data_IF_511535203720
#
_entry.id   IF_511535203720
#
_cell.length_a   1.000
_cell.length_b   1.000
_cell.length_c   1.000
_cell.angle_alpha   90.00
_cell.angle_beta   90.00
_cell.angle_gamma   90.00
#
_symmetry.space_group_name_H-M   'P 1'
#
loop_
_entity.id
_entity.type
_entity.pdbx_description
1 polymer ?
#
# COMPACT_ATOMS: atom_id res chain seq x y z
N UNK A 1 -14.49 44.34 -40.18
CA UNK A 1 -13.46 44.44 -40.96
C UNK A 1 -12.77 42.99 -40.09
N UNK A 2 -12.04 41.58 -40.44
CA UNK A 2 -12.01 40.93 -39.79
C UNK A 2 -10.31 41.31 -39.65
N UNK A 3 -9.30 41.05 -38.72
CA UNK A 3 -7.85 41.51 -38.29
C UNK A 3 -7.47 39.99 -38.70
N UNK A 4 -6.66 40.04 -39.65
CA UNK A 4 -5.69 38.81 -39.89
C UNK A 4 -4.40 38.45 -39.13
N UNK A 5 -4.54 37.71 -38.69
CA UNK A 5 -3.39 37.17 -37.46
C UNK A 5 -2.51 37.26 -38.63
N UNK A 6 -1.16 37.69 -37.79
CA UNK A 6 0.40 37.38 -38.43
C UNK A 6 0.49 35.87 -38.72
N UNK A 7 1.79 35.46 -39.12
CA UNK A 7 2.11 34.29 -38.80
C UNK A 7 3.29 34.39 -37.62
N UNK A 8 4.12 35.73 -37.68
CA UNK A 8 5.09 35.94 -36.89
C UNK A 8 4.21 36.13 -35.34
N UNK A 9 3.07 36.76 -35.28
CA UNK A 9 2.60 36.89 -33.90
C UNK A 9 1.85 35.19 -33.11
N UNK A 10 1.70 34.23 -34.10
CA UNK A 10 1.26 33.34 -33.84
C UNK A 10 3.18 32.39 -33.38
N UNK A 11 4.15 32.56 -34.30
CA UNK A 11 5.11 32.05 -33.81
C UNK A 11 5.89 32.25 -32.38
N UNK A 12 5.98 33.76 -32.16
CA UNK A 12 6.22 34.26 -31.31
C UNK A 12 5.30 33.28 -29.77
N UNK A 13 3.92 33.37 -30.12
CA UNK A 13 3.32 32.65 -29.08
C UNK A 13 3.63 31.22 -29.03
N UNK A 14 3.74 30.36 -29.83
CA UNK A 14 4.20 29.04 -29.75
C UNK A 14 5.30 28.76 -29.11
N UNK A 15 6.60 29.86 -29.74
CA UNK A 15 8.10 29.88 -28.25
C UNK A 15 7.85 30.25 -27.08
N UNK A 16 7.44 31.06 -26.55
CA UNK A 16 6.81 31.48 -25.24
C UNK A 16 6.37 30.25 -25.00
N UNK A 17 5.04 29.36 -25.21
CA UNK A 17 4.59 27.93 -24.36
C UNK A 17 5.27 26.94 -24.44
N UNK A 18 6.41 26.94 -25.65
CA UNK A 18 7.39 25.69 -25.55
C UNK A 18 8.36 26.06 -24.26
N UNK A 19 9.16 27.29 -23.95
CA UNK A 19 9.98 27.44 -22.98
C UNK A 19 9.02 27.18 -21.77
N UNK A 20 8.23 28.05 -21.76
CA UNK A 20 7.28 27.81 -20.29
C UNK A 20 7.14 26.09 -20.07
N UNK A 21 6.61 25.22 -20.99
CA UNK A 21 6.39 24.12 -21.21
C UNK A 21 7.37 23.29 -20.48
N UNK A 22 8.67 23.34 -21.03
CA UNK A 22 10.45 22.69 -21.09
C UNK A 22 10.43 22.68 -19.43
N UNK A 23 10.27 24.21 -18.86
CA UNK A 23 10.49 24.33 -17.43
C UNK A 23 9.50 23.61 -16.58
N UNK A 24 8.12 23.51 -16.97
CA UNK A 24 6.93 23.06 -16.12
C UNK A 24 6.85 21.51 -16.21
N UNK A 25 7.31 20.83 -17.32
CA UNK A 25 7.05 19.29 -17.55
C UNK A 25 8.37 18.58 -16.37
N UNK A 26 9.50 18.64 -16.27
CA UNK A 26 10.37 18.28 -15.23
C UNK A 26 10.23 18.75 -13.74
N UNK A 27 9.70 19.99 -13.52
CA UNK A 27 8.80 20.19 -12.29
C UNK A 27 7.83 19.33 -11.90
N UNK A 28 6.63 19.12 -12.82
CA UNK A 28 5.45 18.76 -12.42
C UNK A 28 5.39 16.97 -12.55
N UNK A 29 6.87 16.72 -12.85
CA UNK A 29 7.00 15.16 -13.09
C UNK A 29 7.59 14.95 -11.69
N UNK A 30 8.47 15.80 -10.91
CA UNK A 30 9.45 15.65 -9.83
C UNK A 30 8.40 15.89 -8.25
N UNK A 31 7.07 16.87 -8.52
CA UNK A 31 6.27 17.28 -8.01
C UNK A 31 5.39 16.13 -7.46
N UNK A 32 5.03 15.47 -8.91
CA UNK A 32 4.24 14.53 -9.11
C UNK A 32 4.40 13.40 -8.29
N UNK A 33 5.99 13.13 -8.21
CA UNK A 33 6.46 11.73 -7.56
C UNK A 33 7.25 11.50 -5.94
N UNK A 34 6.96 13.64 -5.71
CA UNK A 34 7.04 13.79 -4.68
C UNK A 34 5.37 13.81 -3.60
N UNK A 35 4.50 13.93 -4.37
CA UNK A 35 2.79 13.87 -3.60
C UNK A 35 2.46 12.06 -3.63
N UNK A 36 3.53 11.49 -4.69
CA UNK A 36 3.08 10.20 -4.51
C UNK A 36 4.07 9.60 -2.86
N UNK A 37 4.92 9.79 -3.24
CA UNK A 37 5.94 9.62 -1.51
C UNK A 37 5.14 10.17 -0.47
N UNK A 38 4.57 11.27 -0.61
CA UNK A 38 4.53 11.68 0.81
C UNK A 38 2.63 11.15 1.11
N UNK A 39 1.91 10.73 0.32
CA UNK A 39 1.00 9.75 -0.04
C UNK A 39 1.04 8.71 0.93
N UNK A 40 2.08 7.80 0.57
CA UNK A 40 2.34 6.33 0.42
C UNK A 40 2.66 6.58 2.09
N UNK A 41 3.67 7.50 2.86
CA UNK A 41 4.14 7.67 3.77
C UNK A 41 2.84 7.95 4.65
N UNK A 42 1.97 8.77 4.32
CA UNK A 42 0.37 8.81 5.18
C UNK A 42 -0.37 7.42 5.49
N UNK A 43 0.06 6.65 4.40
CA UNK A 43 -1.07 5.66 4.30
C UNK A 43 0.21 4.32 5.11
N UNK A 44 1.10 4.39 5.35
CA UNK A 44 1.98 3.49 6.09
C UNK A 44 2.08 3.65 7.64
N UNK A 45 1.57 5.32 7.98
CA UNK A 45 1.25 5.75 9.55
C UNK A 45 0.14 5.26 9.41
N UNK A 46 -0.89 5.62 8.77
CA UNK A 46 -2.43 5.23 9.41
C UNK A 46 -2.59 3.26 9.33
N UNK A 47 -1.53 2.45 8.77
CA UNK A 47 -1.74 1.43 9.14
C UNK A 47 -1.06 1.08 10.27
N UNK A 48 0.33 1.63 10.18
CA UNK A 48 0.94 1.25 11.58
C UNK A 48 0.40 1.85 12.96
N UNK A 49 -0.50 2.55 13.02
CA UNK A 49 -1.51 3.22 14.10
C UNK A 49 -2.82 2.06 14.32
N UNK A 50 -3.37 1.68 12.78
CA UNK A 50 -4.16 0.47 13.50
C UNK A 50 -3.41 -0.67 14.20
N UNK A 51 -2.39 -0.92 13.74
CA UNK A 51 -1.61 -2.38 14.52
C UNK A 51 -1.39 -1.75 15.97
N UNK A 52 -0.74 -0.71 16.28
CA UNK A 52 -1.11 -0.42 18.01
C UNK A 52 -2.26 -0.10 18.41
N UNK A 53 -3.46 0.26 17.50
CA UNK A 53 -4.84 0.28 18.43
C UNK A 53 -5.16 -1.78 18.25
N UNK A 54 -5.10 -2.33 17.86
CA UNK A 54 -4.96 -3.89 17.58
C UNK A 54 -4.22 -4.14 18.83
N UNK A 55 -2.96 -3.75 19.02
CA UNK A 55 -2.07 -4.49 20.39
C UNK A 55 -2.91 -3.95 21.63
N UNK A 56 -3.55 -3.14 21.69
CA UNK A 56 -4.31 -2.48 22.52
C UNK A 56 -5.73 -3.50 23.13
N UNK A 57 -5.98 -3.96 22.10
CA UNK A 57 -7.36 -5.02 22.32
C UNK A 57 -6.95 -6.25 22.36
N UNK A 58 -5.43 -6.72 22.05
CA UNK A 58 -4.82 -7.99 21.68
C UNK A 58 -3.87 -8.36 22.74
N UNK A 59 -4.10 -8.09 24.25
CA UNK A 59 -2.88 -8.08 25.19
C UNK A 59 -1.95 -7.67 24.80
N UNK A 60 -1.39 -6.71 24.03
CA UNK A 60 -0.41 -6.48 23.92
C UNK A 60 0.68 -6.69 22.14
N UNK A 61 -0.29 -8.24 22.00
CA UNK A 61 0.26 -8.64 20.84
C UNK A 61 0.08 -8.01 19.48
N UNK A 62 1.05 -8.21 18.56
CA UNK A 62 1.23 -8.00 17.31
C UNK A 62 0.36 -9.00 16.29
N UNK A 63 -0.49 -8.33 15.65
CA UNK A 63 -0.88 -9.56 14.44
C UNK A 63 -0.25 -10.25 13.62
N UNK A 64 -0.93 -11.63 13.76
CA UNK A 64 -0.60 -12.96 13.24
C UNK A 64 0.40 -13.09 11.51
N UNK A 65 1.34 -13.28 11.34
CA UNK A 65 1.90 -13.03 9.53
C UNK A 65 3.12 -14.21 9.51
N UNK A 66 3.13 -15.16 10.20
CA UNK A 66 3.86 -16.59 10.38
C UNK A 66 2.85 -17.36 9.98
N UNK A 67 3.38 -18.45 8.56
CA UNK A 67 2.43 -19.32 8.32
C UNK A 67 3.14 -20.63 7.67
N UNK A 68 2.73 -21.63 7.25
CA UNK A 68 3.78 -23.14 6.41
C UNK A 68 3.43 -22.81 5.26
N UNK A 69 4.26 -22.87 4.05
CA UNK A 69 4.28 -23.20 2.81
C UNK A 69 4.97 -24.93 2.48
N UNK A 70 4.87 -25.57 2.21
CA UNK A 70 4.70 -26.94 1.68
C UNK A 70 5.98 -27.40 3.19
N UNK A 71 5.44 -27.36 4.19
CA UNK A 71 6.00 -27.61 5.59
C UNK A 71 7.04 -26.62 5.68
N UNK A 72 7.80 -25.25 5.32
CA UNK A 72 8.94 -24.32 5.54
C UNK A 72 7.74 -23.40 6.68
N UNK A 73 7.84 -22.80 7.64
CA UNK A 73 7.48 -22.07 8.36
C UNK A 73 7.80 -20.66 8.23
N UNK A 74 7.68 -19.96 7.76
CA UNK A 74 7.98 -18.07 6.75
C UNK A 74 7.32 -17.56 7.61
N UNK A 75 7.80 -16.33 8.51
CA UNK A 75 7.23 -15.06 9.23
C UNK A 75 6.92 -14.03 8.73
N UNK A 76 6.85 -13.63 7.23
CA UNK A 76 6.06 -12.75 6.24
C UNK A 76 5.38 -14.15 5.33
N UNK A 77 4.74 -15.59 5.19
CA UNK A 77 4.48 -16.06 4.02
C UNK A 77 3.19 -15.65 3.90
N UNK A 78 2.17 -14.22 4.42
CA UNK A 78 1.18 -14.31 3.78
C UNK A 78 1.27 -12.30 3.04
N UNK A 79 0.33 -12.39 1.94
CA UNK A 79 0.03 -11.43 1.81
C UNK A 79 -1.60 -11.10 1.44
N UNK A 80 -2.07 -9.56 1.70
CA UNK A 80 -2.90 -9.48 2.43
C UNK A 80 -4.17 -9.55 1.43
N UNK A 81 -5.20 -10.47 1.34
CA UNK A 81 -6.23 -10.82 0.52
C UNK A 81 -7.51 -10.01 1.62
N UNK A 82 -8.27 -9.34 1.15
CA UNK A 82 -9.38 -8.27 2.08
C UNK A 82 -10.17 -9.20 2.54
N UNK A 83 -11.06 -9.12 3.45
CA UNK A 83 -11.55 -9.93 4.16
C UNK A 83 -13.16 -10.49 4.14
N UNK A 84 -13.66 -9.39 2.69
CA UNK A 84 -14.70 -9.79 1.65
C UNK A 84 -14.51 -10.76 1.07
N UNK A 85 -13.39 -11.56 0.65
CA UNK A 85 -12.86 -12.76 0.05
C UNK A 85 -13.88 -13.46 0.31
N UNK A 86 -15.04 -13.95 -0.53
CA UNK A 86 -15.66 -15.20 -0.29
C UNK A 86 -14.83 -16.66 -0.99
N UNK A 87 -14.65 -17.49 -0.29
CA UNK A 87 -13.59 -18.53 -1.17
C UNK A 87 -14.84 -19.52 -0.72
N UNK A 88 -15.14 -20.76 -1.17
CA UNK A 88 -16.39 -21.80 -1.39
C UNK A 88 -15.85 -23.09 -0.40
N UNK A 89 -14.20 -22.59 0.27
CA UNK A 89 -13.87 -23.13 1.18
C UNK A 89 -13.95 -22.97 2.39
N UNK A 90 -14.37 -23.49 3.58
CA UNK A 90 -14.34 -22.82 4.39
C UNK A 90 -12.75 -22.82 5.41
N UNK A 91 -12.37 -23.72 4.88
CA UNK A 91 -10.49 -23.80 5.89
C UNK A 91 -10.14 -22.76 5.07
N UNK A 92 -10.06 -22.10 4.08
CA UNK A 92 -9.86 -20.62 3.60
C UNK A 92 -9.96 -19.49 4.32
N UNK A 93 -11.42 -19.57 4.28
CA UNK A 93 -12.36 -18.22 4.67
C UNK A 93 -11.72 -18.23 6.34
N UNK A 94 -11.55 -19.00 7.37
CA UNK A 94 -11.36 -18.91 8.18
C UNK A 94 -9.33 -18.68 8.64
N UNK A 95 -8.87 -19.16 7.66
CA UNK A 95 -7.17 -18.93 7.43
C UNK A 95 -7.03 -17.22 6.99
N UNK A 96 -7.94 -17.11 6.38
CA UNK A 96 -7.69 -15.47 5.26
C UNK A 96 -7.71 -14.34 6.50
N UNK A 97 -9.25 -14.46 7.56
CA UNK A 97 -9.26 -14.25 8.75
C UNK A 97 -8.23 -13.55 10.23
N UNK A 98 -7.57 -14.63 9.89
CA UNK A 98 -6.17 -14.63 10.64
C UNK A 98 -5.03 -13.62 10.13
N UNK A 99 -5.09 -13.51 8.84
CA UNK A 99 -4.13 -12.31 8.25
C UNK A 99 -3.91 -11.24 9.09
N UNK A 100 -2.94 -10.31 9.01
CA UNK A 100 -2.47 -9.21 9.70
C UNK A 100 -3.38 -8.28 9.13
N UNK A 101 -3.82 -7.94 7.91
CA UNK A 101 -4.69 -7.08 7.13
C UNK A 101 -6.62 -7.13 7.38
N UNK A 102 -6.53 -8.65 8.04
CA UNK A 102 -7.75 -8.51 8.23
C UNK A 102 -8.05 -8.47 9.72
N UNK A 103 -7.14 -8.94 10.33
CA UNK A 103 -7.05 -8.78 11.70
C UNK A 103 -6.85 -7.08 12.48
N UNK A 104 -6.43 -6.37 11.26
CA UNK A 104 -6.09 -5.10 11.85
C UNK A 104 -7.37 -4.16 10.92
N UNK A 105 -8.46 -4.98 9.94
CA UNK A 105 -9.42 -4.31 9.42
C UNK A 105 -10.53 -3.09 10.00
N UNK A 106 -10.66 -3.84 11.38
CA UNK A 106 -11.98 -3.26 12.21
C UNK A 106 -11.20 -1.54 12.72
N UNK A 107 -9.64 -1.52 12.78
CA UNK A 107 -8.96 -0.06 13.26
C UNK A 107 -9.16 0.53 11.63
N UNK A 108 -8.93 0.33 10.28
CA UNK A 108 -8.84 0.83 9.66
C UNK A 108 -10.04 1.42 9.17
N UNK A 109 -10.09 2.93 8.34
CA UNK A 109 -10.84 3.46 7.59
C UNK A 109 -11.75 2.99 6.11
N UNK A 110 -10.31 2.53 5.84
CA UNK A 110 -11.32 1.54 4.43
C UNK A 110 -9.97 0.80 3.94
N UNK A 111 -10.18 -0.33 2.66
CA UNK A 111 -9.64 -0.59 2.31
C UNK A 111 -8.52 -0.23 1.20
N UNK A 112 -8.42 1.55 0.26
CA UNK A 112 -7.89 1.78 -0.18
C UNK A 112 -6.39 2.00 0.28
N UNK A 113 -6.10 2.15 1.49
CA UNK A 113 -5.04 2.61 2.25
C UNK A 113 -3.99 1.28 1.83
N UNK A 114 -4.39 0.45 1.83
CA UNK A 114 -3.41 -0.81 1.47
C UNK A 114 -2.95 -0.80 0.13
N UNK A 115 -3.72 -0.05 -0.96
CA UNK A 115 -2.70 0.22 -2.28
C UNK A 115 -1.72 1.25 -2.22
N UNK A 116 -0.51 0.53 -3.20
CA UNK A 116 0.84 1.56 -2.68
C UNK A 116 0.52 2.11 -4.06
N UNK A 117 0.45 3.07 -4.85
CA UNK A 117 0.65 4.26 -6.01
C UNK A 117 1.93 3.83 -6.78
N UNK A 118 2.04 2.92 -7.63
CA UNK A 118 3.25 2.76 -8.27
C UNK A 118 3.91 1.37 -7.28
N UNK A 119 3.50 0.50 -6.43
CA UNK A 119 4.08 -0.51 -6.32
C UNK A 119 3.35 -1.58 -6.82
N UNK A 120 3.99 -3.37 -6.87
CA UNK A 120 3.18 -3.93 -7.88
C UNK A 120 2.55 -4.74 -6.49
N UNK A 121 0.54 -5.02 -7.11
CA UNK A 121 -0.01 -5.30 -6.26
C UNK A 121 -0.05 -6.92 -6.35
N UNK A 122 -0.17 -7.38 -5.43
CA UNK A 122 0.16 -9.61 -5.15
C UNK A 122 -0.97 -9.59 -4.76
N UNK A 123 -2.09 -9.80 -5.54
CA UNK A 123 -3.03 -11.00 -5.30
C UNK A 123 -1.93 -12.54 -5.11
N UNK A 124 -1.79 -12.87 -3.75
CA UNK A 124 -0.33 -13.95 -3.80
C UNK A 124 -1.27 -15.44 -3.68
N UNK A 125 -2.98 -15.65 -3.72
CA UNK A 125 -3.49 -16.25 -3.95
C UNK A 125 -4.36 -16.35 -4.99
N UNK A 126 -4.01 -17.08 -6.09
CA UNK A 126 -4.91 -17.51 -7.13
C UNK A 126 -5.75 -18.97 -6.87
N UNK A 127 -6.87 -18.37 -5.85
CA UNK A 127 -7.89 -19.55 -5.90
C UNK A 127 -8.96 -18.87 -6.62
N UNK A 128 -10.04 -19.81 -6.08
CA UNK A 128 -11.62 -19.52 -7.11
C UNK A 128 -11.86 -18.30 -5.76
N UNK A 129 -12.18 -17.13 -6.24
CA UNK A 129 -12.17 -16.33 -5.28
C UNK A 129 -13.51 -15.95 -6.34
N UNK A 130 -14.55 -15.73 -5.20
CA UNK A 130 -16.16 -15.18 -5.34
C UNK A 130 -15.87 -13.87 -5.46
N UNK A 131 -15.03 -13.05 -5.41
CA UNK A 131 -15.14 -11.48 -5.98
C UNK A 131 -13.60 -11.31 -6.01
N UNK A 132 -13.07 -10.54 -6.95
CA UNK A 132 -11.83 -9.77 -7.01
C UNK A 132 -10.95 -9.69 -5.59
N UNK A 133 -9.80 -9.73 -5.15
CA UNK A 133 -9.25 -9.37 -4.06
C UNK A 133 -8.87 -7.82 -4.21
N UNK A 134 -9.28 -6.48 -2.89
CA UNK A 134 -8.19 -5.58 -3.48
C UNK A 134 -6.84 -5.87 -3.53
N UNK A 135 -6.42 -4.67 -4.15
CA UNK A 135 -5.16 -4.61 -3.83
C UNK A 135 -4.09 -4.14 -3.28
N UNK A 136 -3.32 -5.26 -2.52
CA UNK A 136 -2.36 -4.69 -1.48
C UNK A 136 -1.03 -4.57 -1.94
N UNK A 137 -0.55 -3.61 -1.47
CA UNK A 137 1.12 -3.25 -2.01
C UNK A 137 1.98 -3.17 -0.81
N UNK A 138 1.72 -3.19 0.57
CA UNK A 138 2.11 -3.43 1.40
C UNK A 138 2.50 -5.00 2.48
N UNK A 139 3.58 -5.01 3.56
CA UNK A 139 3.90 -6.21 3.52
C UNK A 139 4.00 -6.07 5.60
N UNK A 140 3.34 -7.02 5.98
CA UNK A 140 3.49 -7.02 7.61
C UNK A 140 5.14 -7.60 7.50
N UNK A 141 5.49 -7.17 8.66
CA UNK A 141 6.71 -7.84 9.57
C UNK A 141 6.33 -8.79 10.40
N UNK A 142 5.99 -10.15 10.65
CA UNK A 142 5.87 -11.29 11.11
C UNK A 142 6.63 -11.82 12.22
N UNK A 143 8.18 -11.03 12.36
CA UNK A 143 9.01 -11.18 13.39
C UNK A 143 8.82 -10.80 14.93
N UNK A 144 7.84 -9.50 14.13
CA UNK A 144 7.08 -8.65 15.39
C UNK A 144 6.28 -9.24 16.37
N UNK A 145 5.56 -10.69 15.81
CA UNK A 145 5.29 -11.33 17.02
C UNK A 145 5.99 -12.27 18.09
N UNK A 146 7.35 -12.65 17.85
CA UNK A 146 7.77 -12.40 19.53
C UNK A 146 8.69 -11.13 20.03
N UNK A 147 8.07 -9.92 19.69
CA UNK A 147 8.59 -8.89 20.28
C UNK A 147 7.71 -8.46 21.14
N UNK A 148 7.69 -7.65 22.10
CA UNK A 148 7.29 -7.06 23.26
C UNK A 148 6.69 -5.99 22.47
N UNK A 149 6.07 -4.76 22.68
CA UNK A 149 5.87 -3.75 22.12
C UNK A 149 6.43 -2.20 22.21
N UNK A 150 7.09 -2.72 23.69
CA UNK A 150 8.27 -2.13 24.36
C UNK A 150 9.47 -2.50 23.78
N UNK A 151 9.75 -3.50 23.11
CA UNK A 151 11.08 -3.53 22.41
C UNK A 151 10.99 -3.06 20.91
N UNK A 152 9.87 -2.67 20.63
CA UNK A 152 10.15 -2.11 19.36
C UNK A 152 9.77 -0.77 19.35
N UNK A 153 11.13 -0.01 19.62
CA UNK A 153 10.79 1.38 19.78
C UNK A 153 11.68 2.33 18.71
N UNK A 154 11.86 1.70 17.45
CA UNK A 154 12.45 2.24 16.44
C UNK A 154 11.78 2.22 15.40
N UNK A 155 11.53 3.05 14.14
CA UNK A 155 11.42 3.31 12.75
C UNK A 155 11.83 1.96 12.13
N UNK A 156 13.07 1.81 12.24
CA UNK A 156 13.70 0.63 11.61
C UNK A 156 12.98 -0.36 12.01
N UNK A 157 12.40 -1.10 12.85
CA UNK A 157 11.43 -2.03 13.18
C UNK A 157 10.34 -2.39 12.94
N UNK A 158 9.63 -1.47 12.02
CA UNK A 158 8.86 -0.93 11.10
C UNK A 158 7.66 -2.04 11.11
N UNK A 159 5.93 -1.72 11.55
CA UNK A 159 5.60 -2.95 11.43
C UNK A 159 4.88 -3.64 10.04
N UNK A 160 5.23 -2.47 8.85
CA UNK A 160 5.16 -2.95 7.50
C UNK A 160 5.97 -2.12 6.52
N UNK A 161 6.32 -2.45 5.26
CA UNK A 161 6.75 -2.09 4.87
C UNK A 161 6.52 -2.29 3.71
N UNK A 162 6.73 -1.20 2.45
CA UNK A 162 6.21 -1.11 1.01
C UNK A 162 6.82 -2.14 0.27
N UNK A 163 5.80 -2.77 -0.46
CA UNK A 163 6.71 -3.96 -0.71
C UNK A 163 7.47 -3.48 -1.92
N UNK A 164 8.29 -2.83 -2.29
CA UNK A 164 9.17 -1.88 -3.23
C UNK A 164 10.55 -2.89 -3.27
N UNK A 165 10.69 -4.06 -4.85
CA UNK A 165 11.36 -4.25 -5.50
C UNK A 165 11.52 -6.04 -5.85
N UNK A 166 11.54 -6.78 -6.82
CA UNK A 166 11.49 -7.66 -7.37
C UNK A 166 11.44 -7.00 -8.85
#
# INVERSE_FOLDING_TARGET
>A
MKRAFTLIELLVVIAIIAILAAILFPVFAQAKTAAKKAKSLAEVKQLGTATIIYQADYDDNFPAAYGSYLGVWRQNFFHDVPADLRSTNAAWVNWHNTHPVNSTQPYRKNYSIMKIDGGREYNVYTGPFLKTPAEVGYTYNGLLQGQSATSVNRVSETPMWPRLLG
#
